data_IF_456610560905
#
_entry.id   IF_456610560905
#
_cell.length_a   1.000
_cell.length_b   1.000
_cell.length_c   1.000
_cell.angle_alpha   90.00
_cell.angle_beta   90.00
_cell.angle_gamma   90.00
#
_symmetry.space_group_name_H-M   'P 1'
#
loop_
_entity.id
_entity.type
_entity.pdbx_description
1 polymer ?
#
# COMPACT_ATOMS: atom_id res chain seq x y z
N UNK A 1 13.72 2.58 -7.21
CA UNK A 1 12.88 2.09 -6.82
C UNK A 1 13.49 0.38 -5.73
N UNK A 2 13.25 0.48 -4.58
CA UNK A 2 13.42 -0.61 -3.87
C UNK A 2 13.12 -2.00 -3.53
N UNK A 3 11.43 -2.03 -3.87
CA UNK A 3 10.41 -2.73 -3.46
C UNK A 3 9.62 -2.92 -5.30
N UNK A 4 8.90 -4.12 -5.31
CA UNK A 4 8.39 -3.98 -6.14
C UNK A 4 6.49 -4.73 -5.57
N UNK A 5 5.72 -3.78 -6.06
CA UNK A 5 3.97 -4.39 -5.05
C UNK A 5 3.35 -4.83 -6.30
N UNK A 6 2.83 -6.29 -6.48
CA UNK A 6 1.85 -6.94 -7.25
C UNK A 6 0.43 -6.41 -6.65
N UNK A 7 0.64 -6.42 -5.82
CA UNK A 7 -1.13 -6.51 -5.07
C UNK A 7 -1.00 -5.16 -4.45
N UNK A 8 -2.04 -4.58 -4.32
CA UNK A 8 -3.36 -4.23 -5.19
C UNK A 8 -2.77 -4.29 -6.63
N UNK A 9 -3.83 -4.46 -7.12
CA UNK A 9 -3.53 -3.86 -8.83
C UNK A 9 -4.65 -3.80 -9.43
N UNK A 10 -4.92 -3.10 -10.68
CA UNK A 10 -6.01 -2.93 -12.01
C UNK A 10 -7.13 -4.10 -11.59
N UNK A 11 -6.82 -5.19 -11.68
CA UNK A 11 -7.72 -6.67 -11.47
C UNK A 11 -7.88 -6.99 -10.11
N UNK A 12 -7.54 -6.78 -9.57
CA UNK A 12 -7.14 -7.27 -7.62
C UNK A 12 -6.83 -5.96 -6.38
N UNK A 13 -8.42 -5.58 -6.57
CA UNK A 13 -8.66 -4.28 -5.47
C UNK A 13 -8.95 -4.67 -4.36
N UNK A 14 -9.35 -4.18 -3.98
CA UNK A 14 -10.19 -4.74 -2.01
C UNK A 14 -11.51 -4.72 -1.62
N UNK A 15 -11.81 -5.22 -1.12
CA UNK A 15 -13.25 -4.36 -0.22
C UNK A 15 -13.22 -3.75 1.01
N UNK A 16 -14.56 -2.82 1.28
CA UNK A 16 -14.14 -1.62 2.07
C UNK A 16 -14.07 -2.32 3.26
N UNK A 17 -15.18 -3.55 3.87
CA UNK A 17 -14.94 -4.22 4.85
C UNK A 17 -14.54 -5.70 5.04
N UNK A 18 -13.78 -5.88 4.33
CA UNK A 18 -12.68 -7.45 4.00
C UNK A 18 -11.11 -6.72 4.17
N UNK A 19 -10.13 -8.08 4.52
CA UNK A 19 -8.87 -8.14 4.57
C UNK A 19 -8.35 -7.70 3.49
N UNK A 20 -7.75 -6.18 3.65
CA UNK A 20 -6.74 -5.90 2.33
C UNK A 20 -5.24 -6.95 1.92
N UNK A 21 -5.07 -6.97 1.14
CA UNK A 21 -3.73 -7.71 0.92
C UNK A 21 -2.80 -7.11 0.17
N UNK A 22 -1.47 -7.07 0.71
CA UNK A 22 -0.25 -6.62 0.08
C UNK A 22 0.46 -7.06 -0.67
N UNK A 23 0.65 -7.67 -1.78
CA UNK A 23 1.93 -8.55 -2.09
C UNK A 23 3.44 -7.58 -2.70
N UNK A 24 4.39 -7.71 -2.30
CA UNK A 24 5.56 -7.30 -3.07
C UNK A 24 6.92 -7.42 -2.80
N UNK A 25 7.24 -7.68 -3.61
CA UNK A 25 9.52 -8.63 -3.85
C UNK A 25 10.26 -7.35 -3.48
N UNK A 26 10.72 -7.23 -2.68
CA UNK A 26 12.18 -6.76 -2.14
C UNK A 26 13.22 -6.95 -3.62
N UNK A 27 13.72 -5.48 -4.30
CA UNK A 27 14.49 -5.22 -5.39
C UNK A 27 15.57 -5.12 -4.75
N UNK A 28 15.44 -4.07 -4.02
CA UNK A 28 17.11 -3.60 -3.35
C UNK A 28 17.06 -3.81 -2.17
N UNK A 29 18.43 -4.23 -1.62
CA UNK A 29 19.08 -4.40 -0.02
C UNK A 29 18.87 -3.32 0.65
N UNK A 30 18.96 -1.83 -0.19
CA UNK A 30 19.16 -0.63 0.84
C UNK A 30 17.77 0.05 1.83
N UNK A 31 16.63 -0.56 1.66
CA UNK A 31 16.12 -0.39 2.46
C UNK A 31 15.62 -1.57 3.10
N UNK A 32 15.49 -1.67 4.72
CA UNK A 32 15.11 -2.54 5.49
C UNK A 32 14.32 -2.76 5.75
N UNK A 33 13.47 -0.91 6.27
CA UNK A 33 12.33 -0.85 6.62
C UNK A 33 11.57 0.24 6.18
N UNK A 34 10.21 0.34 6.46
CA UNK A 34 9.10 1.52 5.49
C UNK A 34 7.84 0.95 6.09
N UNK A 35 7.10 2.29 5.93
CA UNK A 35 5.58 2.45 5.97
C UNK A 35 4.68 2.48 4.93
N UNK A 36 3.39 1.69 5.20
CA UNK A 36 3.08 1.56 4.17
C UNK A 36 1.84 2.26 3.81
N UNK A 37 1.19 3.29 3.10
CA UNK A 37 0.58 4.24 3.05
C UNK A 37 -0.64 4.01 1.89
N UNK A 38 -1.72 4.17 1.71
CA UNK A 38 -3.08 4.26 0.72
C UNK A 38 -3.05 6.19 0.44
N UNK A 39 -3.37 5.91 -0.46
CA UNK A 39 -3.19 7.49 -1.19
C UNK A 39 -4.56 6.82 -2.18
N UNK A 40 -5.40 8.46 -2.70
CA UNK A 40 -5.54 8.56 -3.74
C UNK A 40 -5.00 10.06 -4.59
N UNK A 41 -5.28 9.96 -5.58
CA UNK A 41 -5.36 10.92 -6.78
C UNK A 41 -6.45 12.04 -6.57
N UNK A 42 -7.51 10.98 -6.08
CA UNK A 42 -8.94 12.40 -5.78
C UNK A 42 -8.95 12.51 -4.03
N UNK A 43 -8.52 13.43 -3.98
CA UNK A 43 -8.60 14.32 -2.31
C UNK A 43 -10.68 14.29 -2.45
N UNK A 44 -11.55 14.48 -3.19
CA UNK A 44 -12.73 14.25 -2.21
C UNK A 44 -13.37 12.84 -2.23
N UNK A 45 -12.68 11.52 -2.71
CA UNK A 45 -12.76 10.43 -1.89
C UNK A 45 -11.86 9.95 -0.79
N UNK A 46 -10.38 10.70 -0.76
CA UNK A 46 -9.31 10.63 0.14
C UNK A 46 -9.13 11.99 0.36
N UNK A 47 -9.65 12.47 1.42
CA UNK A 47 -8.77 13.76 1.85
C UNK A 47 -7.39 13.72 2.35
N UNK A 48 -7.34 13.00 3.33
CA UNK A 48 -5.84 12.46 3.49
C UNK A 48 -5.02 11.21 3.29
N UNK A 49 -4.30 10.86 3.26
CA UNK A 49 -3.57 9.54 2.94
C UNK A 49 -3.13 8.71 4.46
N UNK A 50 -3.91 7.28 4.12
CA UNK A 50 -4.28 6.78 5.61
C UNK A 50 -2.88 5.62 5.94
N UNK A 51 -2.56 5.80 7.01
CA UNK A 51 -1.04 5.23 7.52
C UNK A 51 -1.95 3.55 7.81
N UNK A 52 -1.23 3.11 6.66
CA UNK A 52 -1.70 1.21 6.96
C UNK A 52 -0.99 0.80 8.14
N UNK A 53 0.36 0.94 8.12
CA UNK A 53 1.38 0.34 8.80
C UNK A 53 2.95 0.53 8.80
N UNK A 54 3.25 0.59 9.70
CA UNK A 54 4.42 0.99 10.08
C UNK A 54 5.59 0.14 10.45
N UNK A 55 7.29 0.54 10.02
CA UNK A 55 8.15 -0.25 10.85
C UNK A 55 8.34 -1.42 9.69
N UNK A 56 7.39 -1.58 8.50
CA UNK A 56 7.56 -2.99 7.99
C UNK A 56 9.20 -3.34 7.64
N UNK A 57 9.65 -4.98 8.08
CA UNK A 57 10.84 -5.39 7.42
C UNK A 57 10.81 -5.80 6.29
N UNK A 58 11.33 -5.36 5.14
CA UNK A 58 11.01 -5.83 3.17
C UNK A 58 11.21 -7.19 3.40
N UNK A 59 12.22 -8.15 4.30
CA UNK A 59 11.54 -9.04 4.52
C UNK A 59 13.22 -9.70 3.14
N UNK A 60 13.48 -11.03 2.59
CA UNK A 60 14.34 -11.47 1.62
C UNK A 60 14.58 -10.95 0.42
N UNK A 61 15.54 -10.69 -0.62
CA UNK A 61 15.35 -10.07 -2.10
C UNK A 61 14.56 -11.87 -2.75
N UNK A 62 14.20 -11.03 -3.74
CA UNK A 62 13.55 -12.30 -4.58
C UNK A 62 12.13 -13.22 -4.56
N UNK A 63 11.89 -13.31 -3.10
CA UNK A 63 10.45 -14.05 -2.41
C UNK A 63 9.86 -13.13 -1.97
N UNK A 64 8.09 -13.51 -2.39
CA UNK A 64 6.82 -12.42 -2.41
C UNK A 64 6.75 -12.41 -0.74
N UNK A 65 6.62 -11.28 -0.20
CA UNK A 65 5.57 -11.11 0.49
C UNK A 65 4.52 -10.39 0.87
N UNK A 66 3.83 -11.17 1.98
CA UNK A 66 2.57 -10.88 1.71
C UNK A 66 1.96 -10.00 2.54
N UNK A 67 1.42 -9.09 3.37
CA UNK A 67 0.78 -8.81 4.39
C UNK A 67 -0.52 -8.32 4.21
N UNK A 68 -1.24 -8.86 5.02
CA UNK A 68 -2.76 -8.33 5.29
C UNK A 68 -3.21 -6.95 6.09
N UNK A 69 -3.80 -6.39 5.32
CA UNK A 69 -3.80 -5.38 5.86
C UNK A 69 -5.60 -4.81 6.54
N UNK A 70 -6.05 -4.95 8.13
CA UNK A 70 -7.25 -5.12 8.47
C UNK A 70 -7.79 -3.75 8.25
N UNK A 71 -9.61 -3.92 7.83
CA UNK A 71 -10.24 -2.94 7.52
C UNK A 71 -10.10 -1.92 8.54
N UNK A 72 -10.51 -0.39 9.11
CA UNK A 72 -11.10 -0.22 10.24
C UNK A 72 -12.44 -0.29 10.06
N UNK A 73 -12.98 0.07 11.29
CA UNK A 73 -14.12 0.15 12.07
C UNK A 73 -15.54 0.33 10.76
N UNK A 74 -15.03 1.53 10.44
CA UNK A 74 -16.10 1.88 9.82
C UNK A 74 -15.81 1.58 7.53
N UNK A 75 -14.97 0.70 7.76
CA UNK A 75 -14.17 0.13 6.50
C UNK A 75 -13.10 1.32 5.41
N UNK A 76 -12.80 0.58 4.57
CA UNK A 76 -11.59 1.27 3.98
C UNK A 76 -12.86 2.54 2.43
N UNK A 77 -12.13 3.42 2.66
CA UNK A 77 -12.85 4.81 1.26
C UNK A 77 -13.34 3.72 0.17
N UNK A 78 -14.60 3.98 -0.23
CA UNK A 78 -14.85 2.96 -1.57
C UNK A 78 -14.44 4.27 -2.87
N UNK A 79 -13.94 4.04 -3.85
CA UNK A 79 -14.36 4.44 -5.41
C UNK A 79 -12.81 3.73 -6.16
N UNK A 80 -12.17 4.63 -7.17
CA UNK A 80 -11.35 4.45 -7.85
C UNK A 80 -9.54 5.34 -7.67
N UNK A 81 -8.84 4.83 -8.37
CA UNK A 81 -7.89 5.21 -8.07
C UNK A 81 -6.53 5.10 -6.54
N UNK A 82 -7.49 4.26 -6.02
CA UNK A 82 -6.33 3.90 -4.78
C UNK A 82 -4.51 3.79 -5.48
N UNK A 83 -3.97 3.82 -4.53
CA UNK A 83 -2.17 3.56 -4.68
C UNK A 83 -1.60 3.08 -3.17
N UNK A 84 -1.34 1.95 -3.49
CA UNK A 84 -0.20 1.38 -1.77
C UNK A 84 1.28 2.13 -2.15
N UNK A 85 1.57 3.16 -1.29
CA UNK A 85 3.07 3.43 -1.43
C UNK A 85 3.95 3.14 0.08
N UNK A 86 5.27 2.60 -0.62
CA UNK A 86 5.68 2.39 0.02
C UNK A 86 6.81 3.52 0.44
N UNK A 87 6.99 3.74 2.09
CA UNK A 87 7.61 5.00 2.25
C UNK A 87 8.57 4.80 3.29
N UNK A 88 9.57 5.83 3.23
CA UNK A 88 10.99 5.72 4.60
C UNK A 88 9.84 5.79 5.93
N UNK A 89 9.27 7.57 5.97
CA UNK A 89 8.31 7.17 7.69
C UNK A 89 6.91 7.92 6.70
N UNK A 90 5.86 7.62 7.67
CA UNK A 90 4.27 8.10 7.33
C UNK A 90 3.96 9.37 6.32
N UNK A 91 4.73 10.52 6.93
CA UNK A 91 4.72 11.80 6.97
C UNK A 91 5.75 12.33 5.39
N UNK A 92 6.91 11.29 4.72
CA UNK A 92 7.71 11.75 4.17
C UNK A 92 6.79 11.09 2.72
N UNK A 93 6.30 11.80 2.20
CA UNK A 93 5.97 11.47 0.32
C UNK A 93 7.08 11.28 -0.52
N UNK A 94 8.17 11.99 0.02
CA UNK A 94 9.60 12.51 -1.01
C UNK A 94 9.78 11.36 -1.23
N UNK A 95 9.94 10.36 -0.44
CA UNK A 95 10.61 9.21 -0.37
C UNK A 95 9.96 8.11 -0.69
N UNK A 96 9.55 7.52 -2.11
CA UNK A 96 8.55 6.14 -2.31
C UNK A 96 9.89 5.57 -2.34
N UNK A 97 9.56 4.29 -1.89
CA UNK A 97 10.48 3.42 -2.56
C UNK A 97 9.68 2.33 -3.05
N UNK A 98 8.40 2.04 -3.01
CA UNK A 98 7.45 1.24 -4.16
C UNK A 98 6.44 2.13 -4.10
N UNK A 99 5.46 2.01 -5.11
CA UNK A 99 4.36 2.41 -5.28
C UNK A 99 3.24 1.12 -6.30
N UNK A 100 2.02 0.68 -5.79
CA UNK A 100 1.20 0.03 -6.69
C UNK A 100 0.91 0.53 -8.29
N UNK A 101 0.11 -0.46 -8.86
CA UNK A 101 -0.64 -0.13 -10.30
C UNK A 101 -1.97 0.94 -9.04
N UNK A 102 -2.38 1.37 -9.65
CA UNK A 102 -3.85 1.88 -9.28
C UNK A 102 -4.61 0.68 -9.14
N UNK A 103 -5.57 1.10 -8.19
CA UNK A 103 -6.87 -0.06 -8.28
C UNK A 103 -7.77 0.49 -7.25
N UNK A 104 -9.25 -0.02 -7.32
CA UNK A 104 -10.63 0.31 -7.01
C UNK A 104 -10.66 -0.74 -5.37
N UNK A 105 -11.45 -0.08 -4.44
CA UNK A 105 -12.03 -0.48 -3.58
C UNK A 105 -13.25 -0.45 -3.74
N UNK A 106 -13.80 -1.26 -3.29
CA UNK A 106 -15.47 -1.53 -3.97
C UNK A 106 -16.01 -2.00 -2.19
N UNK A 107 -17.44 -1.61 -2.52
CA UNK A 107 -18.26 -2.11 -0.88
C UNK A 107 -18.32 -3.04 -0.51
#
# INVERSE_FOLDING_TARGET
MAYLVKVPSDKQGWYSHYDGRITYNRVNTDADRFAIILTNQDRSVLPEDIVLKTGVVGGTPVQDHTIIIQPPQEGFPVGDHFRINFVKVPNDQHTIFAQSSEFTIKA
#
